data_IF_397930814130
#
_entry.id   IF_397930814130
#
_cell.length_a   1.000
_cell.length_b   1.000
_cell.length_c   1.000
_cell.angle_alpha   90.00
_cell.angle_beta   90.00
_cell.angle_gamma   90.00
#
_symmetry.space_group_name_H-M   'P 1'
#
loop_
_entity.id
_entity.type
_entity.pdbx_description
1 polymer ?
#
# COMPACT_ATOMS: atom_id res chain seq x y z
N UNK A 1 -12.16 -24.79 5.34
CA UNK A 1 -12.30 -23.28 5.20
C UNK A 1 -11.07 -22.77 6.01
N UNK A 2 -9.91 -21.94 5.10
CA UNK A 2 -8.99 -21.40 5.46
C UNK A 2 -7.41 -21.98 5.69
N UNK A 3 -7.24 -21.66 4.84
CA UNK A 3 -5.10 -21.78 4.51
C UNK A 3 -4.96 -20.74 3.55
N UNK A 4 -5.53 -20.49 2.86
CA UNK A 4 -4.96 -19.71 1.67
C UNK A 4 -5.03 -18.00 2.10
N UNK A 5 -5.54 -17.85 2.85
CA UNK A 5 -5.69 -16.09 3.06
C UNK A 5 -4.92 -15.80 4.29
N UNK A 6 -4.00 -14.79 3.76
CA UNK A 6 -2.85 -14.61 4.80
C UNK A 6 -2.89 -13.08 4.14
N UNK A 7 -2.32 -12.14 5.81
CA UNK A 7 -2.88 -10.79 6.19
C UNK A 7 -1.42 -10.49 6.86
N UNK A 8 -0.82 -9.72 6.89
CA UNK A 8 0.23 -8.98 7.61
C UNK A 8 0.62 -7.46 7.44
N UNK A 9 0.66 -7.00 8.71
CA UNK A 9 1.15 -5.95 8.84
C UNK A 9 2.68 -5.35 9.70
N UNK A 10 2.97 -4.62 8.91
CA UNK A 10 4.29 -4.02 9.23
C UNK A 10 4.49 -2.76 10.05
N UNK A 11 5.09 -2.46 10.90
CA UNK A 11 5.54 -1.39 11.63
C UNK A 11 6.96 -0.36 11.81
N UNK A 12 7.15 0.32 10.86
CA UNK A 12 8.73 1.01 11.02
C UNK A 12 8.52 2.24 12.35
N UNK A 13 9.63 2.98 12.88
CA UNK A 13 9.46 3.30 13.57
C UNK A 13 11.04 4.31 13.65
N UNK A 14 12.07 3.66 12.88
CA UNK A 14 13.47 4.58 12.44
C UNK A 14 13.48 5.83 12.00
N UNK A 15 14.32 6.32 12.18
CA UNK A 15 14.63 7.48 11.69
C UNK A 15 15.17 7.50 10.23
N UNK A 16 16.24 6.42 9.88
CA UNK A 16 16.35 6.27 8.71
C UNK A 16 15.21 6.06 7.72
N UNK A 17 14.89 6.57 6.62
CA UNK A 17 13.80 6.54 5.96
C UNK A 17 14.08 5.00 4.75
N UNK A 18 15.31 4.40 4.94
CA UNK A 18 15.77 3.49 4.08
C UNK A 18 15.75 2.07 4.89
N UNK A 19 16.16 2.46 5.88
CA UNK A 19 16.14 0.99 7.23
C UNK A 19 14.87 1.39 7.04
N UNK A 20 13.49 2.06 7.63
CA UNK A 20 12.52 1.83 8.04
C UNK A 20 11.46 1.39 6.86
N UNK A 21 11.95 1.59 5.61
CA UNK A 21 10.96 1.33 4.74
C UNK A 21 11.17 -0.26 4.75
N UNK A 22 12.65 -0.71 4.52
CA UNK A 22 12.93 -2.17 4.53
C UNK A 22 11.89 -3.08 6.23
N UNK A 23 12.56 -2.54 6.64
CA UNK A 23 11.65 -3.04 8.31
C UNK A 23 10.32 -3.32 8.45
N UNK A 24 9.57 -2.06 7.75
CA UNK A 24 8.04 -1.89 7.16
C UNK A 24 7.63 -3.10 6.12
N UNK A 25 8.56 -3.30 5.24
CA UNK A 25 8.18 -4.37 4.47
C UNK A 25 8.69 -5.62 5.01
N UNK A 26 9.54 -5.95 5.75
CA UNK A 26 10.00 -7.31 6.15
C UNK A 26 8.90 -7.69 7.08
N UNK A 27 8.97 -6.84 8.41
CA UNK A 27 7.56 -7.18 8.88
C UNK A 27 6.31 -7.89 8.71
N UNK A 28 6.18 -6.89 7.50
CA UNK A 28 5.05 -7.47 6.98
C UNK A 28 4.58 -8.46 5.86
N UNK A 29 5.79 -8.88 5.42
CA UNK A 29 5.60 -9.78 4.60
C UNK A 29 6.12 -11.33 5.54
N UNK A 30 6.54 -11.59 6.61
CA UNK A 30 7.01 -12.25 7.71
C UNK A 30 5.72 -13.43 8.09
N UNK A 31 4.30 -12.15 7.68
CA UNK A 31 3.09 -12.71 8.18
C UNK A 31 2.67 -13.93 7.39
N UNK A 32 2.78 -13.87 5.65
CA UNK A 32 2.51 -14.51 4.44
C UNK A 32 3.60 -15.73 4.28
N UNK A 33 4.39 -16.50 5.22
CA UNK A 33 4.96 -17.46 4.90
C UNK A 33 5.50 -17.89 3.88
N UNK A 34 6.40 -16.63 2.91
CA UNK A 34 6.74 -17.01 1.76
C UNK A 34 5.76 -17.20 0.34
N UNK A 35 4.47 -16.51 0.64
CA UNK A 35 3.45 -16.12 -0.08
C UNK A 35 3.87 -14.92 -0.58
N UNK A 36 3.47 -14.99 -2.23
CA UNK A 36 3.60 -13.63 -2.74
C UNK A 36 2.11 -12.70 -2.58
N UNK A 37 2.40 -11.40 -1.59
CA UNK A 37 1.79 -10.72 -1.81
C UNK A 37 0.59 -9.83 -3.02
N UNK A 38 -0.37 -9.97 -3.39
CA UNK A 38 -1.64 -9.58 -4.49
C UNK A 38 -1.42 -7.90 -4.55
N UNK A 39 -1.25 -7.51 -3.32
CA UNK A 39 -0.93 -5.75 -3.04
C UNK A 39 0.09 -5.55 -1.63
N UNK A 40 0.76 -4.65 -2.02
CA UNK A 40 1.16 -3.71 -0.63
C UNK A 40 0.80 -2.46 -0.29
N UNK A 41 -0.32 -2.08 0.52
CA UNK A 41 -0.26 -0.96 0.79
C UNK A 41 0.35 -0.26 2.35
N UNK A 42 0.95 0.97 1.94
CA UNK A 42 2.41 1.87 2.84
C UNK A 42 1.44 3.05 3.22
N UNK A 43 1.49 3.26 4.05
CA UNK A 43 1.47 4.78 5.23
C UNK A 43 2.75 5.24 5.21
N UNK A 44 2.96 6.44 5.07
CA UNK A 44 4.11 7.29 6.19
C UNK A 44 3.65 8.36 6.29
N UNK A 45 4.45 8.61 7.40
CA UNK A 45 4.03 10.14 8.05
C UNK A 45 5.31 10.89 7.57
N UNK A 46 4.48 12.26 7.67
CA UNK A 46 5.30 13.33 6.53
C UNK A 46 6.99 13.56 7.44
N UNK A 47 7.41 13.06 8.55
CA UNK A 47 8.79 13.18 8.88
C UNK A 47 9.96 12.69 7.83
N UNK A 48 9.61 11.81 7.40
CA UNK A 48 10.55 11.08 6.46
C UNK A 48 11.11 12.19 5.43
N UNK A 49 10.37 13.14 4.98
CA UNK A 49 10.69 14.30 4.03
C UNK A 49 12.07 14.85 4.24
N UNK A 50 11.95 14.89 5.45
CA UNK A 50 13.78 15.53 6.42
C UNK A 50 14.50 14.34 6.85
N UNK A 51 14.25 13.21 6.92
CA UNK A 51 15.07 12.29 7.81
C UNK A 51 15.60 11.08 6.28
N UNK A 52 15.55 11.33 5.28
CA UNK A 52 16.42 10.60 3.77
C UNK A 52 15.06 11.02 2.78
N UNK A 53 14.07 11.27 3.09
CA UNK A 53 13.10 11.48 1.86
C UNK A 53 12.25 10.15 1.28
N UNK A 54 11.19 10.37 1.30
CA UNK A 54 10.07 9.64 0.63
C UNK A 54 10.67 8.73 -0.40
N UNK A 55 11.49 9.04 -1.43
CA UNK A 55 12.73 8.18 -1.79
C UNK A 55 13.24 6.92 -1.59
N UNK A 56 13.53 7.53 -0.22
CA UNK A 56 14.98 6.40 0.10
C UNK A 56 13.80 5.22 1.47
N UNK A 57 12.70 5.71 1.55
CA UNK A 57 11.90 4.99 2.27
C UNK A 57 11.11 3.79 1.42
N UNK A 58 11.05 4.36 0.26
CA UNK A 58 10.44 3.94 -0.97
C UNK A 58 11.38 2.74 -1.71
N UNK A 59 12.81 2.77 -1.50
CA UNK A 59 13.97 2.42 -1.99
C UNK A 59 14.00 1.20 -0.92
N UNK A 60 14.12 1.35 0.31
CA UNK A 60 13.66 0.42 1.29
C UNK A 60 13.05 -0.86 1.06
N UNK A 61 11.82 -0.09 1.00
CA UNK A 61 10.53 -1.61 0.62
C UNK A 61 10.71 -1.70 -0.26
N UNK A 62 11.03 -1.70 -2.13
CA UNK A 62 11.53 -2.33 -3.35
C UNK A 62 12.83 -3.20 -3.01
N UNK A 63 13.56 -2.96 -2.01
CA UNK A 63 14.43 -4.23 -1.80
C UNK A 63 14.04 -5.26 -1.29
N UNK A 64 12.94 -5.44 -0.79
CA UNK A 64 12.16 -6.74 0.11
C UNK A 64 10.80 -6.81 -0.70
N UNK A 65 10.10 -6.05 -1.25
CA UNK A 65 9.34 -6.49 -1.96
C UNK A 65 9.25 -7.34 -2.92
N UNK A 66 8.76 -8.49 -3.23
CA UNK A 66 8.49 -9.07 -4.16
C UNK A 66 8.33 -8.22 -5.54
N UNK A 67 9.07 -8.25 -7.13
CA UNK A 67 9.03 -7.72 -7.89
C UNK A 67 7.15 -8.00 -8.95
N UNK A 68 6.80 -7.00 -8.92
CA UNK A 68 5.44 -6.85 -9.83
C UNK A 68 4.20 -6.54 -8.43
N UNK A 69 4.74 -6.37 -7.79
CA UNK A 69 3.99 -6.54 -6.20
C UNK A 69 3.09 -5.07 -6.54
N UNK A 70 2.16 -4.85 -6.61
CA UNK A 70 1.06 -3.44 -6.76
C UNK A 70 1.34 -2.79 -4.97
N UNK A 71 2.12 -1.43 -4.96
CA UNK A 71 2.38 -0.59 -3.73
C UNK A 71 1.30 0.39 -4.26
N UNK A 72 0.49 0.42 -3.03
CA UNK A 72 -0.59 1.54 -2.92
C UNK A 72 -0.47 2.03 -2.31
N UNK A 73 -1.22 3.28 -1.82
CA UNK A 73 -1.13 4.33 -0.15
C UNK A 73 -0.64 5.71 -0.28
N UNK A 74 0.13 6.66 0.50
CA UNK A 74 0.79 7.68 0.63
C UNK A 74 0.84 8.01 1.91
N UNK A 75 0.86 9.09 2.36
CA UNK A 75 1.76 10.16 3.49
C UNK A 75 -0.13 10.37 4.23
N UNK A 76 0.39 10.26 5.42
CA UNK A 76 -0.84 10.73 6.59
C UNK A 76 0.09 11.19 7.98
N UNK A 77 -0.84 11.65 8.80
CA UNK A 77 -0.45 12.48 9.53
C UNK A 77 -0.13 11.72 10.90
N UNK A 78 -0.70 10.54 11.10
CA UNK A 78 -0.69 9.62 11.99
C UNK A 78 -1.53 8.50 11.79
N UNK A 79 -1.25 7.25 11.89
CA UNK A 79 -1.56 6.06 11.80
C UNK A 79 -2.21 5.32 13.58
N UNK A 80 -2.74 3.97 12.86
CA UNK A 80 -3.21 3.40 13.84
C UNK A 80 -3.28 2.04 13.61
N UNK A 81 -2.76 0.71 14.30
CA UNK A 81 -2.27 -0.77 13.75
C UNK A 81 -2.93 -1.74 14.82
N UNK A 82 -2.30 -2.80 14.34
CA UNK A 82 -2.17 -3.51 16.04
C UNK A 82 -1.43 -3.77 16.80
N UNK A 83 -0.34 -2.44 16.48
CA UNK A 83 0.72 -2.21 17.76
C UNK A 83 0.25 -1.22 18.05
N UNK A 84 -0.48 -0.41 18.16
CA UNK A 84 -0.77 0.60 18.71
C UNK A 84 -1.38 1.97 17.95
N UNK A 85 -1.08 3.56 18.07
CA UNK A 85 -1.68 4.38 17.56
C UNK A 85 -0.02 5.43 17.76
N UNK A 86 0.20 5.76 16.38
CA UNK A 86 1.42 6.28 16.24
C UNK A 86 1.24 7.58 15.22
N UNK A 87 1.82 8.72 16.10
CA UNK A 87 2.11 9.97 15.25
C UNK A 87 3.44 10.65 14.35
N UNK A 88 4.67 8.97 14.04
CA UNK A 88 5.43 8.59 13.56
C UNK A 88 6.29 7.48 13.23
N UNK A 89 6.41 7.31 12.03
CA UNK A 89 6.62 6.35 11.66
C UNK A 89 6.16 5.66 10.25
N UNK A 90 6.26 4.56 9.91
CA UNK A 90 5.74 4.02 8.31
C UNK A 90 4.45 2.24 9.01
N UNK A 91 3.49 2.75 8.45
CA UNK A 91 2.41 1.73 8.76
C UNK A 91 2.34 0.78 7.71
N UNK A 92 2.55 -0.48 7.06
CA UNK A 92 1.86 -1.69 6.21
C UNK A 92 0.59 -2.60 6.03
N UNK A 93 0.51 -3.05 5.11
CA UNK A 93 -0.46 -4.25 5.41
C UNK A 93 -0.45 -4.64 3.84
N UNK A 94 0.17 -6.18 4.06
CA UNK A 94 0.25 -7.11 2.77
C UNK A 94 -0.41 -8.28 3.22
N UNK A 95 -1.30 -8.63 1.69
CA UNK A 95 -2.21 -9.75 1.38
C UNK A 95 -1.69 -10.68 0.65
N UNK A 96 -2.09 -12.01 0.98
CA UNK A 96 -2.06 -13.02 -0.08
C UNK A 96 -3.45 -13.48 -0.15
N UNK A 97 -4.24 -13.73 -1.39
CA UNK A 97 -5.01 -14.73 -1.46
C UNK A 97 -5.52 -15.34 -3.00
N UNK A 98 -5.73 -16.26 -2.73
CA UNK A 98 -5.50 -17.09 -4.09
C UNK A 98 -6.73 -16.70 -4.87
N UNK A 99 -7.77 -16.73 -4.24
CA UNK A 99 -9.34 -16.20 -4.83
C UNK A 99 -9.36 -14.97 -4.89
N UNK A 100 -8.89 -14.01 -5.38
CA UNK A 100 -8.22 -12.71 -5.37
C UNK A 100 -7.56 -11.79 -6.70
N UNK A 101 -8.47 -11.21 -6.93
CA UNK A 101 -7.82 -10.42 -8.65
C UNK A 101 -7.57 -9.07 -7.65
N UNK A 102 -6.53 -8.34 -8.23
CA UNK A 102 -6.19 -7.09 -7.94
C UNK A 102 -5.47 -6.16 -8.57
N UNK A 103 -6.60 -4.81 -8.84
CA UNK A 103 -6.27 -3.89 -10.01
C UNK A 103 -6.21 -2.48 -8.85
N UNK A 104 -4.78 -2.03 -9.74
CA UNK A 104 -4.55 -0.39 -9.16
C UNK A 104 -5.11 0.77 -10.05
N UNK A 105 -5.98 1.78 -9.93
CA UNK A 105 -5.85 3.00 -10.39
C UNK A 105 -5.41 4.44 -10.28
N UNK A 106 -5.01 5.06 -10.69
CA UNK A 106 -4.58 6.40 -10.12
C UNK A 106 -5.30 7.29 -11.18
N UNK A 107 -5.90 8.34 -10.24
CA UNK A 107 -6.35 9.80 -11.13
C UNK A 107 -5.40 10.34 -10.43
N UNK A 108 -5.64 11.50 -11.59
CA UNK A 108 -4.46 12.61 -11.27
C UNK A 108 -5.44 14.29 -11.52
N UNK A 109 -4.23 14.81 -11.09
CA UNK A 109 -5.04 16.53 -10.99
C UNK A 109 -6.76 16.40 -10.19
N UNK A 110 -6.78 15.68 -8.94
CA UNK A 110 -7.73 15.89 -8.63
C UNK A 110 -9.16 17.63 -8.61
N UNK A 111 -7.71 18.45 -7.65
CA UNK A 111 -7.87 19.15 -7.53
C UNK A 111 -8.56 20.58 -9.09
N UNK A 112 -8.62 20.21 -10.28
CA UNK A 112 -8.82 20.81 -11.33
C UNK A 112 -10.01 19.96 -11.95
N UNK A 113 -9.76 19.09 -11.83
CA UNK A 113 -10.60 17.79 -12.27
C UNK A 113 -10.77 16.90 -11.87
N UNK A 114 -11.89 16.46 -10.82
CA UNK A 114 -12.17 15.53 -9.97
C UNK A 114 -12.99 14.41 -10.69
N UNK A 115 -14.03 14.67 -11.68
CA UNK A 115 -14.54 13.90 -12.51
C UNK A 115 -13.67 13.18 -13.53
N UNK A 116 -12.83 13.87 -14.37
CA UNK A 116 -11.87 13.07 -14.74
C UNK A 116 -10.81 12.16 -13.46
N UNK A 117 -10.23 12.52 -12.82
CA UNK A 117 -9.55 11.89 -12.30
C UNK A 117 -10.38 10.44 -12.02
N UNK A 118 -11.31 10.77 -11.67
CA UNK A 118 -11.99 9.27 -11.34
C UNK A 118 -12.64 8.51 -12.14
N UNK A 119 -12.74 8.92 -13.47
CA UNK A 119 -12.89 8.31 -14.59
C UNK A 119 -11.78 7.93 -15.48
N UNK A 120 -10.53 8.66 -14.86
CA UNK A 120 -9.37 8.12 -15.76
C UNK A 120 -8.84 7.14 -14.69
N UNK A 121 -9.26 6.92 -12.81
CA UNK A 121 -8.92 5.57 -12.43
C UNK A 121 -9.97 4.60 -12.55
N UNK A 122 -11.18 4.61 -12.46
CA UNK A 122 -11.97 3.62 -12.78
C UNK A 122 -11.74 2.65 -14.38
N UNK A 123 -11.30 3.49 -15.40
CA UNK A 123 -11.18 3.09 -16.75
C UNK A 123 -9.78 2.01 -16.49
N UNK A 124 -8.91 2.70 -15.68
CA UNK A 124 -7.47 1.97 -15.13
C UNK A 124 -8.20 0.54 -14.28
N UNK A 125 -8.88 0.47 -13.29
CA UNK A 125 -9.67 -1.01 -12.65
C UNK A 125 -10.18 -1.33 -13.23
N UNK A 126 -10.63 -0.76 -14.46
CA UNK A 126 -11.83 -1.81 -15.01
C UNK A 126 -11.14 -2.66 -16.30
N UNK A 127 -10.16 -2.49 -16.72
CA UNK A 127 -9.20 -3.37 -17.83
C UNK A 127 -8.29 -3.58 -17.51
N UNK A 128 -8.08 -3.97 -16.10
CA UNK A 128 -7.33 -4.90 -15.63
C UNK A 128 -8.37 -6.11 -15.22
N UNK A 129 -9.70 -5.61 -14.29
CA UNK A 129 -10.18 -6.56 -14.17
C UNK A 129 -11.66 -6.93 -14.81
N UNK A 130 -11.67 -7.33 -16.41
CA UNK A 130 -12.77 -7.33 -17.06
C UNK A 130 -13.06 -8.41 -17.21
N UNK A 131 -11.82 -9.38 -16.77
CA UNK A 131 -11.71 -10.89 -17.05
C UNK A 131 -11.39 -11.05 -15.54
N UNK A 132 -12.14 -10.90 -14.93
CA UNK A 132 -12.57 -11.39 -13.23
C UNK A 132 -13.48 -12.30 -13.16
N UNK A 133 -13.46 -13.37 -12.78
CA UNK A 133 -14.63 -14.61 -12.76
C UNK A 133 -14.90 -14.12 -11.05
N UNK A 134 -14.86 -13.37 -10.25
CA UNK A 134 -15.40 -13.13 -9.12
C UNK A 134 -16.34 -12.63 -8.83
N UNK A 135 -17.55 -13.21 -8.39
CA UNK A 135 -18.67 -12.55 -7.74
C UNK A 135 -18.90 -11.10 -7.02
N UNK A 136 -17.97 -11.42 -5.93
CA UNK A 136 -18.09 -10.27 -5.18
C UNK A 136 -16.64 -9.15 -5.82
N UNK A 137 -16.98 -7.82 -5.97
CA UNK A 137 -16.46 -6.53 -6.11
C UNK A 137 -16.40 -5.42 -5.12
N UNK A 138 -15.07 -5.23 -4.25
CA UNK A 138 -14.83 -4.32 -3.40
C UNK A 138 -13.55 -2.87 -4.40
N UNK A 139 -14.21 -2.33 -3.89
CA UNK A 139 -13.18 -0.43 -4.02
C UNK A 139 -12.48 -0.17 -2.99
N UNK A 140 -11.15 0.08 -2.90
CA UNK A 140 -10.54 0.83 -1.57
C UNK A 140 -9.94 1.67 -2.12
N UNK A 141 -10.33 3.04 -1.98
CA UNK A 141 -9.98 4.45 -2.55
C UNK A 141 -9.87 4.92 -1.31
N UNK A 142 -8.67 5.63 -1.78
CA UNK A 142 -7.77 7.09 -1.12
C UNK A 142 -8.15 8.05 -1.82
N UNK A 143 -8.07 9.30 -1.22
CA UNK A 143 -8.44 10.74 -1.77
C UNK A 143 -7.52 11.35 -1.15
N UNK A 144 -6.11 12.15 -2.02
CA UNK A 144 -5.62 13.40 -0.98
C UNK A 144 -6.16 14.46 -0.59
N UNK A 145 -6.15 14.75 0.90
CA UNK A 145 -6.58 15.60 1.52
C UNK A 145 -6.01 16.93 0.43
N UNK A 146 -6.77 18.33 0.93
CA UNK A 146 -6.48 18.79 0.17
C UNK A 146 -4.94 19.94 1.05
N UNK A 147 -4.32 20.25 -0.18
CA UNK A 147 -2.87 20.73 0.06
C UNK A 147 -2.54 22.60 -0.36
#
# INVERSE_FOLDING_TARGET
MKEDFKAGVGLSRKWDAREAGREVAETALEKLDGEKPKFFLLFSTIHYEKYGGFQELLNGVWEVLPEGTPLIGGTVVGFMNNFGSFTRGTSSMALSYSNMDVSVGIGQNTKKNPEKAAKDCASMLQRRLHHSLFENQFVFQLVSGPT
#
